data_IF_676568881794
#
_entry.id   IF_676568881794
#
_cell.length_a   1.000
_cell.length_b   1.000
_cell.length_c   1.000
_cell.angle_alpha   90.00
_cell.angle_beta   90.00
_cell.angle_gamma   90.00
#
_symmetry.space_group_name_H-M   'P 1'
#
loop_
_entity.id
_entity.type
_entity.pdbx_description
1 polymer ?
#
# COMPACT_ATOMS: atom_id res chain seq x y z
N UNK A 1 15.73 10.20 21.80
CA UNK A 1 14.57 11.03 20.96
C UNK A 1 14.17 10.42 19.77
N UNK A 2 12.94 9.65 19.71
CA UNK A 2 12.31 9.69 18.17
C UNK A 2 12.00 10.70 17.52
N UNK A 3 12.62 10.85 15.97
CA UNK A 3 12.17 11.99 15.11
C UNK A 3 11.31 11.29 14.11
N UNK A 4 10.02 11.96 13.70
CA UNK A 4 9.10 11.17 12.75
C UNK A 4 8.98 12.37 11.89
N UNK A 5 10.27 12.57 10.66
CA UNK A 5 10.08 13.14 9.71
C UNK A 5 8.82 12.89 8.26
N UNK A 6 8.17 14.07 8.62
CA UNK A 6 6.72 13.98 7.89
C UNK A 6 7.58 14.15 6.17
N UNK A 7 8.32 14.50 5.91
CA UNK A 7 8.91 14.39 4.57
C UNK A 7 8.82 13.38 3.79
N UNK A 8 9.09 12.46 4.33
CA UNK A 8 8.66 11.24 3.80
C UNK A 8 8.00 10.51 4.06
N UNK A 9 6.45 10.71 3.76
CA UNK A 9 5.42 10.18 3.30
C UNK A 9 4.97 8.90 3.58
N UNK A 10 4.93 7.90 5.00
CA UNK A 10 4.70 6.68 5.64
C UNK A 10 3.07 6.81 5.53
N UNK A 11 2.49 6.20 4.32
CA UNK A 11 1.28 5.81 4.51
C UNK A 11 0.83 4.79 5.25
N UNK A 12 1.61 3.73 5.47
CA UNK A 12 1.22 2.67 6.34
C UNK A 12 1.04 2.42 7.71
N UNK A 13 1.70 3.66 8.32
CA UNK A 13 1.86 3.81 9.52
C UNK A 13 2.88 2.89 10.45
N UNK A 14 3.54 2.12 9.29
CA UNK A 14 4.76 0.85 10.03
C UNK A 14 6.00 0.89 8.75
N UNK A 15 6.45 -0.09 9.20
CA UNK A 15 8.38 -0.26 8.13
C UNK A 15 8.04 -1.31 6.60
N UNK A 16 6.61 -1.73 6.24
CA UNK A 16 6.33 -2.15 5.41
C UNK A 16 5.13 -1.95 4.89
N UNK A 17 3.90 -2.05 3.51
CA UNK A 17 2.89 -2.41 3.09
C UNK A 17 1.95 -3.56 2.66
N UNK A 18 1.03 -4.03 3.44
CA UNK A 18 0.67 -5.35 2.70
C UNK A 18 -0.62 -4.95 2.38
N UNK A 19 -0.29 -5.06 0.71
CA UNK A 19 -1.13 -4.77 -0.45
C UNK A 19 -1.26 -5.75 -1.00
N UNK A 20 -3.32 -5.72 -1.51
CA UNK A 20 -3.76 -6.47 -2.29
C UNK A 20 -3.79 -5.62 -3.76
N UNK A 21 -3.26 -6.30 -5.22
CA UNK A 21 -3.65 -5.78 -6.21
C UNK A 21 -4.64 -6.46 -6.97
N UNK A 22 -5.84 -5.82 -6.65
CA UNK A 22 -6.92 -6.16 -7.56
C UNK A 22 -7.31 -5.11 -9.21
N UNK A 23 -8.58 -5.70 -10.08
CA UNK A 23 -9.03 -5.05 -10.82
C UNK A 23 -9.42 -4.29 -9.97
N UNK A 24 -9.87 -3.25 -11.12
CA UNK A 24 -10.70 -1.68 -10.10
C UNK A 24 -11.96 -2.32 -10.67
N UNK A 25 -12.53 -3.10 -11.16
CA UNK A 25 -13.59 -3.18 -11.54
C UNK A 25 -14.47 -4.43 -10.12
N UNK A 26 -13.45 -5.11 -9.49
CA UNK A 26 -13.81 -6.09 -8.72
C UNK A 26 -13.99 -5.38 -7.33
N UNK A 27 -13.87 -4.10 -6.86
CA UNK A 27 -14.08 -3.67 -5.51
C UNK A 27 -14.66 -2.48 -5.93
N UNK A 28 -15.53 -2.09 -4.94
CA UNK A 28 -16.99 -1.07 -4.81
C UNK A 28 -16.70 -1.05 -3.25
N UNK A 29 -17.11 0.67 -2.70
CA UNK A 29 -17.03 0.79 -1.53
C UNK A 29 -18.48 0.92 -1.10
N UNK A 30 -18.85 -0.07 -0.30
CA UNK A 30 -20.35 0.03 0.12
C UNK A 30 -21.17 0.36 1.12
N UNK A 31 -20.70 1.19 2.01
CA UNK A 31 -20.95 2.71 2.47
C UNK A 31 -19.63 3.40 2.45
N UNK A 32 -19.69 4.87 2.87
CA UNK A 32 -19.21 5.68 3.20
C UNK A 32 -18.44 6.42 1.63
N UNK A 33 -17.61 7.02 1.40
CA UNK A 33 -16.78 8.14 0.81
C UNK A 33 -15.50 8.20 1.32
N UNK A 34 -14.27 8.04 0.66
CA UNK A 34 -12.92 8.03 1.27
C UNK A 34 -12.45 9.42 0.75
N UNK A 35 -11.59 9.65 1.55
CA UNK A 35 -10.90 10.88 1.24
C UNK A 35 -9.60 10.46 0.34
N UNK A 36 -9.21 11.16 -0.54
CA UNK A 36 -8.85 11.32 -1.57
C UNK A 36 -7.26 12.23 -0.92
N UNK A 37 -5.68 11.61 -1.59
CA UNK A 37 -4.33 12.26 -1.68
C UNK A 37 -3.78 11.95 -3.03
N UNK A 38 -3.50 13.09 -3.35
CA UNK A 38 -2.41 12.45 -4.39
C UNK A 38 -1.41 13.46 -4.25
N UNK A 39 -0.37 12.47 -4.87
CA UNK A 39 1.09 13.15 -4.49
C UNK A 39 2.51 12.42 -4.90
N UNK A 40 2.92 13.29 -5.77
CA UNK A 40 4.26 12.29 -6.71
C UNK A 40 5.16 12.09 -5.62
N UNK A 41 5.86 10.60 -5.33
CA UNK A 41 6.63 9.62 -4.12
C UNK A 41 8.09 10.10 -4.47
N UNK A 42 8.41 10.70 -5.64
CA UNK A 42 9.82 10.76 -6.16
C UNK A 42 9.71 9.83 -6.98
N UNK A 43 8.62 9.12 -7.94
CA UNK A 43 8.95 8.76 -8.75
C UNK A 43 8.82 9.29 -10.34
N UNK A 44 8.46 10.72 -10.15
CA UNK A 44 7.56 11.43 -11.22
C UNK A 44 6.35 10.82 -11.67
N UNK A 45 5.78 10.02 -10.70
CA UNK A 45 4.42 9.42 -10.90
C UNK A 45 3.61 9.97 -10.04
N UNK A 46 2.34 10.07 -10.73
CA UNK A 46 1.56 10.70 -9.74
C UNK A 46 0.56 9.41 -8.72
N UNK A 47 0.90 9.31 -7.30
CA UNK A 47 0.08 8.24 -6.45
C UNK A 47 -1.18 8.85 -5.63
N UNK A 48 -2.25 7.70 -6.30
CA UNK A 48 -3.46 8.47 -5.39
C UNK A 48 -3.55 7.48 -4.13
N UNK A 49 -4.24 7.90 -3.06
CA UNK A 49 -3.97 7.10 -1.59
C UNK A 49 -5.29 7.53 -0.92
N UNK A 50 -6.13 6.73 -1.15
CA UNK A 50 -7.51 7.14 -0.54
C UNK A 50 -7.48 6.12 1.12
N UNK A 51 -8.26 7.17 2.03
CA UNK A 51 -8.59 7.09 3.31
C UNK A 51 -9.82 6.99 3.72
N UNK A 52 -10.02 6.14 4.94
CA UNK A 52 -11.46 6.58 6.01
C UNK A 52 -11.44 8.01 6.54
N UNK A 53 -12.40 8.67 5.76
CA UNK A 53 -12.70 9.93 5.95
C UNK A 53 -12.92 10.41 7.49
N UNK A 54 -13.47 9.31 8.47
CA UNK A 54 -13.72 9.50 9.91
C UNK A 54 -12.90 9.11 10.32
N UNK A 55 -11.79 7.85 10.27
CA UNK A 55 -11.17 7.02 11.42
C UNK A 55 -9.30 7.20 10.54
N UNK A 56 -9.33 7.89 9.11
CA UNK A 56 -8.14 8.26 8.66
C UNK A 56 -7.07 6.58 7.99
N UNK A 57 -8.12 5.45 8.63
CA UNK A 57 -7.24 4.53 8.06
C UNK A 57 -6.96 4.26 6.75
N UNK A 58 -5.86 4.05 5.87
CA UNK A 58 -5.35 3.80 4.78
C UNK A 58 -6.10 2.58 3.97
N UNK A 59 -6.79 3.22 2.90
CA UNK A 59 -7.58 1.79 2.68
C UNK A 59 -7.17 1.29 1.43
N UNK A 60 -6.39 2.16 0.04
CA UNK A 60 -6.22 1.97 -0.92
C UNK A 60 -5.37 2.40 -1.80
N UNK A 61 -4.17 2.23 -2.74
CA UNK A 61 -3.60 3.43 -3.70
C UNK A 61 -3.68 2.95 -4.98
N UNK A 62 -3.31 3.93 -6.37
CA UNK A 62 -3.15 3.79 -7.50
C UNK A 62 -2.22 4.69 -8.08
N UNK A 63 -1.31 4.14 -8.93
CA UNK A 63 -0.72 5.17 -9.71
C UNK A 63 -1.13 5.81 -10.38
N UNK A 64 -1.16 7.00 -11.34
CA UNK A 64 -1.56 7.12 -12.53
C UNK A 64 -1.53 6.35 -13.62
N UNK A 65 -1.07 5.10 -13.88
CA UNK A 65 -0.88 4.89 -15.17
C UNK A 65 -1.45 3.52 -14.99
N UNK A 66 -2.05 2.92 -13.80
CA UNK A 66 -2.48 1.96 -13.09
C UNK A 66 -3.66 2.43 -12.80
N UNK A 67 -4.27 3.40 -12.84
CA UNK A 67 -5.90 4.15 -12.05
C UNK A 67 -6.76 3.71 -13.35
N UNK A 68 -6.70 3.05 -14.31
CA UNK A 68 -8.01 3.01 -15.35
C UNK A 68 -8.20 1.34 -14.80
N UNK A 69 -7.03 0.54 -14.42
CA UNK A 69 -7.43 -0.73 -14.26
C UNK A 69 -7.32 -1.38 -12.85
N UNK A 70 -6.41 -0.60 -12.25
CA UNK A 70 -6.11 -1.87 -10.87
C UNK A 70 -6.06 -0.94 -9.71
N UNK A 71 -6.39 -1.65 -8.57
CA UNK A 71 -5.97 -0.36 -6.71
C UNK A 71 -5.41 -1.81 -6.57
N UNK A 72 -4.44 -1.23 -5.36
CA UNK A 72 -3.97 -2.20 -4.21
C UNK A 72 -4.42 -1.84 -2.86
N UNK A 73 -5.25 -2.48 -2.39
CA UNK A 73 -6.05 -2.29 -1.42
C UNK A 73 -5.17 -2.80 0.13
N UNK A 74 -4.89 -2.12 0.86
CA UNK A 74 -4.71 -2.09 2.25
C UNK A 74 -4.85 -3.75 2.75
N UNK A 75 -4.41 -4.67 2.96
CA UNK A 75 -5.06 -6.22 3.55
C UNK A 75 -5.59 -6.02 4.70
N UNK A 76 -4.72 -5.03 5.70
CA UNK A 76 -5.31 -4.58 7.23
C UNK A 76 -6.30 -3.93 7.13
N UNK A 77 -7.35 -3.74 6.00
CA UNK A 77 -8.27 -2.63 6.05
C UNK A 77 -9.77 -3.56 5.66
N UNK A 78 -9.40 -4.98 5.64
CA UNK A 78 -10.16 -5.60 4.80
C UNK A 78 -10.66 -6.34 6.70
N UNK A 79 -12.53 -6.88 6.74
CA UNK A 79 -13.03 -7.40 7.59
C UNK A 79 -12.42 -9.00 7.85
N UNK A 80 -11.60 -9.86 7.10
CA UNK A 80 -11.23 -10.93 6.91
C UNK A 80 -9.48 -10.54 6.31
N UNK A 81 -8.40 -10.14 7.40
CA UNK A 81 -7.17 -10.23 6.94
C UNK A 81 -6.25 -11.14 6.66
N UNK A 82 -6.84 -12.74 6.70
CA UNK A 82 -6.37 -14.00 6.57
C UNK A 82 -6.53 -14.56 4.94
N UNK A 83 -7.78 -13.46 4.15
CA UNK A 83 -7.94 -14.06 2.95
C UNK A 83 -6.86 -13.44 1.85
N UNK A 84 -5.97 -12.93 1.91
CA UNK A 84 -4.63 -12.94 1.37
C UNK A 84 -3.83 -12.27 1.82
N UNK A 85 -2.74 -13.68 2.23
CA UNK A 85 -1.36 -14.20 2.04
C UNK A 85 -0.83 -13.86 1.63
N UNK A 86 0.11 -12.76 1.46
CA UNK A 86 1.33 -12.36 0.46
C UNK A 86 2.13 -13.51 -0.21
N UNK A 87 2.08 -13.27 -1.57
CA UNK A 87 3.00 -13.98 -2.30
C UNK A 87 4.62 -13.88 -3.17
N UNK A 88 4.55 -12.29 -2.43
CA UNK A 88 5.79 -11.95 -3.06
C UNK A 88 6.25 -10.68 -1.94
N UNK A 89 7.36 -10.12 -2.05
CA UNK A 89 7.52 -9.07 -0.99
C UNK A 89 8.70 -7.77 -2.28
N UNK A 90 8.20 -6.70 -2.52
CA UNK A 90 8.96 -6.17 -2.97
C UNK A 90 9.78 -4.54 -2.32
N UNK A 91 10.61 -4.19 -2.58
CA UNK A 91 11.79 -3.58 -2.77
C UNK A 91 12.34 -3.84 -1.26
N UNK A 92 12.75 -5.12 -1.07
CA UNK A 92 13.46 -5.93 -0.24
C UNK A 92 14.96 -4.84 0.20
N UNK A 93 15.19 -3.93 -0.65
CA UNK A 93 16.73 -3.85 -0.33
C UNK A 93 16.60 -2.12 0.97
N UNK A 94 15.26 -2.05 0.98
CA UNK A 94 14.96 -0.99 2.29
C UNK A 94 13.94 -1.85 3.72
N UNK A 95 14.29 -2.93 3.12
CA UNK A 95 13.88 -4.17 4.32
C UNK A 95 14.49 -3.33 6.00
N UNK A 96 13.97 -3.27 7.08
CA UNK A 96 14.76 -2.89 8.08
C UNK A 96 15.17 -4.18 8.45
N UNK A 97 16.50 -4.20 8.86
CA UNK A 97 17.64 -5.37 9.39
C UNK A 97 16.62 -6.76 10.52
N UNK A 98 16.21 -6.04 11.29
CA UNK A 98 14.69 -6.32 12.77
C UNK A 98 14.21 -7.43 11.84
N UNK A 99 13.65 -7.23 10.82
CA UNK A 99 11.97 -7.84 9.82
C UNK A 99 12.87 -9.03 9.38
N UNK A 100 12.50 -10.31 9.69
CA UNK A 100 12.60 -11.71 8.92
C UNK A 100 11.87 -11.24 7.29
N UNK A 101 11.83 -12.33 6.49
CA UNK A 101 11.99 -12.55 5.48
C UNK A 101 9.92 -13.80 5.32
N UNK A 102 9.34 -12.95 4.72
CA UNK A 102 7.51 -13.31 4.86
C UNK A 102 7.99 -15.02 3.82
N UNK A 103 7.91 -16.22 4.89
CA UNK A 103 8.41 -17.91 4.67
C UNK A 103 7.60 -17.83 3.22
N UNK A 104 8.33 -18.59 1.96
CA UNK A 104 7.31 -19.17 1.04
C UNK A 104 6.69 -18.11 -0.24
N UNK A 105 7.31 -16.56 0.21
CA UNK A 105 7.21 -15.47 -0.50
C UNK A 105 8.18 -15.53 -1.55
N UNK A 106 8.15 -15.03 -2.67
CA UNK A 106 9.43 -14.37 -3.70
C UNK A 106 10.01 -12.90 -3.20
N UNK A 107 11.57 -12.78 -3.49
CA UNK A 107 11.63 -11.21 -3.32
C UNK A 107 12.19 -10.97 -4.40
N UNK A 108 11.67 -9.73 -4.50
CA UNK A 108 12.66 -8.51 -5.06
C UNK A 108 13.04 -7.08 -4.85
N UNK A 109 14.52 -6.94 -4.63
CA UNK A 109 14.91 -5.79 -4.46
C UNK A 109 14.46 -4.13 -4.79
N UNK A 110 13.83 -4.23 -6.11
CA UNK A 110 13.73 -3.33 -6.85
C UNK A 110 12.01 -4.13 -7.90
N UNK A 111 11.53 -2.73 -8.68
CA UNK A 111 10.27 -3.42 -9.32
C UNK A 111 11.16 -3.90 -10.38
N UNK A 112 11.52 -3.82 -10.70
CA UNK A 112 12.32 -4.29 -12.16
C UNK A 112 12.99 -5.35 -12.35
N UNK A 113 13.78 -6.36 -11.56
CA UNK A 113 14.11 -7.36 -11.34
C UNK A 113 12.96 -8.37 -11.67
#
# INVERSE_FOLDING_TARGET
MFIADLVEQKAFGTNYGLTAKIPKDAFQYTQGTPKEHAADNGSGTMLFREFCDNCGSFILEYGEPAKPHFRYITVGSLDDPEALPPKGEFFCKSRVSWMPEVPGTFQKKEIKE
#
